data_IF_202642648303
#
_entry.id   IF_202642648303
#
_cell.length_a   1.000
_cell.length_b   1.000
_cell.length_c   1.000
_cell.angle_alpha   90.00
_cell.angle_beta   90.00
_cell.angle_gamma   90.00
#
_symmetry.space_group_name_H-M   'P 1'
#
loop_
_entity.id
_entity.type
_entity.pdbx_description
1 polymer ?
#
# COMPACT_ATOMS: atom_id res chain seq x y z
N UNK A 1 -18.46 38.01 -50.71
CA UNK A 1 -17.28 37.92 -49.96
C UNK A 1 -17.47 38.17 -48.47
N UNK A 2 -18.63 37.73 -47.42
CA UNK A 2 -18.99 37.78 -46.35
C UNK A 2 -19.18 36.48 -45.80
N UNK A 3 -19.96 35.39 -46.59
CA UNK A 3 -19.74 34.30 -45.66
C UNK A 3 -18.64 33.26 -45.94
N UNK A 4 -17.41 33.44 -46.16
CA UNK A 4 -16.17 32.51 -46.21
C UNK A 4 -15.17 33.10 -44.56
N UNK A 5 -15.70 34.08 -44.05
CA UNK A 5 -14.72 34.31 -42.83
C UNK A 5 -15.75 33.59 -41.87
N UNK A 6 -17.12 33.86 -41.67
CA UNK A 6 -17.52 32.83 -40.48
C UNK A 6 -17.27 31.25 -40.36
N UNK A 7 -16.96 30.63 -41.48
CA UNK A 7 -16.89 28.69 -41.45
C UNK A 7 -15.45 28.78 -40.74
N UNK A 8 -13.97 29.57 -40.96
CA UNK A 8 -13.40 29.48 -40.86
C UNK A 8 -13.14 29.74 -38.49
N UNK A 9 -14.02 30.89 -38.53
CA UNK A 9 -14.23 31.09 -36.23
C UNK A 9 -14.92 29.92 -35.62
N UNK A 10 -15.46 28.98 -36.20
CA UNK A 10 -16.13 27.68 -36.29
C UNK A 10 -15.44 26.45 -35.64
N UNK A 11 -14.33 26.33 -36.72
CA UNK A 11 -12.92 25.20 -36.79
C UNK A 11 -12.34 25.40 -35.40
N UNK A 12 -12.10 26.56 -35.08
CA UNK A 12 -10.52 26.85 -33.98
C UNK A 12 -11.45 26.53 -32.81
N UNK A 13 -12.75 26.56 -32.65
CA UNK A 13 -13.09 26.71 -31.52
C UNK A 13 -13.57 25.30 -30.73
N UNK A 14 -13.86 23.97 -31.46
CA UNK A 14 -13.89 23.09 -31.57
C UNK A 14 -12.53 22.30 -31.52
N UNK A 15 -11.47 22.95 -31.65
CA UNK A 15 -10.19 22.15 -31.51
C UNK A 15 -9.52 22.45 -29.88
N UNK A 16 -10.29 22.69 -29.21
CA UNK A 16 -9.89 23.20 -27.49
C UNK A 16 -10.36 22.17 -26.52
N UNK A 17 -11.09 21.63 -27.19
CA UNK A 17 -12.66 20.15 -26.29
C UNK A 17 -11.74 19.25 -25.60
N UNK A 18 -10.29 18.91 -26.55
CA UNK A 18 -9.82 17.30 -26.22
C UNK A 18 -8.55 17.12 -25.11
N UNK A 19 -7.96 18.49 -25.24
CA UNK A 19 -7.12 18.63 -23.88
C UNK A 19 -7.38 17.99 -22.78
N UNK A 20 -8.78 17.18 -22.22
CA UNK A 20 -8.80 16.81 -21.09
C UNK A 20 -7.37 15.69 -20.55
N UNK A 21 -6.19 17.19 -20.08
CA UNK A 21 -5.36 16.15 -19.32
C UNK A 21 -5.90 15.40 -17.87
N UNK A 22 -5.85 13.97 -18.48
CA UNK A 22 -6.01 13.16 -17.46
C UNK A 22 -4.69 13.16 -16.72
N UNK A 23 -4.40 13.63 -15.90
CA UNK A 23 -2.93 13.32 -15.33
C UNK A 23 -2.42 12.29 -15.05
N UNK A 24 -1.52 12.41 -16.09
CA UNK A 24 -0.61 10.39 -16.05
C UNK A 24 -0.43 10.27 -14.58
N UNK A 25 -1.27 9.25 -13.94
CA UNK A 25 -0.97 9.41 -12.67
C UNK A 25 -0.32 7.72 -12.87
N UNK A 26 1.52 7.92 -13.61
CA UNK A 26 2.27 7.10 -13.46
C UNK A 26 1.84 5.82 -12.45
N UNK A 27 1.35 4.53 -12.46
CA UNK A 27 1.20 3.78 -11.72
C UNK A 27 1.99 3.17 -10.85
N UNK A 28 2.28 3.25 -9.94
CA UNK A 28 3.42 3.15 -8.67
C UNK A 28 4.01 1.52 -9.10
N UNK A 29 5.57 1.61 -9.13
CA UNK A 29 5.71 0.51 -10.12
C UNK A 29 6.05 -0.84 -8.75
N UNK A 30 5.90 -1.93 -9.35
CA UNK A 30 5.77 -2.78 -8.08
C UNK A 30 6.97 -2.94 -7.34
N UNK A 31 8.28 -2.63 -7.97
CA UNK A 31 9.69 -2.06 -7.30
C UNK A 31 9.63 -1.42 -5.87
N UNK A 32 8.14 -0.37 -6.45
CA UNK A 32 8.32 0.51 -5.12
C UNK A 32 7.98 0.12 -3.76
N UNK A 33 7.03 -0.55 -4.04
CA UNK A 33 6.87 -1.38 -2.94
C UNK A 33 7.17 -2.68 -2.09
N UNK A 34 8.44 -2.99 -2.81
CA UNK A 34 9.15 -3.50 -1.88
C UNK A 34 10.33 -3.24 -0.96
N UNK A 35 10.10 -3.96 0.24
CA UNK A 35 11.00 -3.06 1.59
C UNK A 35 9.64 -3.45 2.48
N UNK A 36 10.82 -3.41 4.29
CA UNK A 36 9.70 -2.99 5.13
C UNK A 36 9.34 -1.74 5.40
N UNK A 37 8.20 -2.04 6.18
CA UNK A 37 7.31 -1.11 6.38
C UNK A 37 6.68 -1.14 8.03
N UNK A 38 6.89 0.54 8.44
CA UNK A 38 6.14 0.59 9.42
C UNK A 38 4.99 1.25 9.51
N UNK A 39 3.90 0.97 10.48
CA UNK A 39 2.90 1.80 10.32
C UNK A 39 3.00 2.83 11.27
N UNK A 40 2.24 4.00 10.87
CA UNK A 40 2.47 5.71 11.72
C UNK A 40 1.33 5.56 12.87
N UNK A 41 1.64 6.31 13.47
CA UNK A 41 0.64 7.08 14.54
C UNK A 41 0.09 5.77 15.68
N UNK A 42 0.95 5.06 15.92
CA UNK A 42 0.78 3.94 16.74
C UNK A 42 1.13 4.03 18.13
N UNK A 43 0.30 4.37 18.71
CA UNK A 43 0.71 4.43 20.38
C UNK A 43 0.97 2.84 21.27
N UNK A 44 1.98 2.35 21.68
CA UNK A 44 2.19 1.07 22.25
C UNK A 44 2.28 -0.30 21.94
N UNK A 45 2.30 -0.03 20.38
CA UNK A 45 1.80 -0.80 19.68
C UNK A 45 2.73 -0.90 18.60
N UNK A 46 3.22 -2.09 17.39
CA UNK A 46 3.92 -1.98 16.36
C UNK A 46 3.42 -2.66 15.36
N UNK A 47 3.17 -2.22 14.15
CA UNK A 47 2.27 -3.03 13.16
C UNK A 47 3.43 -2.80 11.81
N UNK A 48 3.75 -3.97 11.70
CA UNK A 48 4.56 -3.33 10.01
C UNK A 48 4.12 -4.27 8.99
N UNK A 49 4.33 -4.26 7.62
CA UNK A 49 4.61 -5.09 6.76
C UNK A 49 5.98 -5.19 5.89
N UNK A 50 6.04 -6.36 5.26
CA UNK A 50 6.96 -6.65 4.32
C UNK A 50 6.28 -6.78 2.89
N UNK A 51 6.95 -6.42 1.71
CA UNK A 51 7.01 -7.34 0.29
C UNK A 51 8.14 -7.32 -0.04
N UNK A 52 8.04 -8.39 -0.17
CA UNK A 52 9.73 -8.87 -1.09
C UNK A 52 9.82 -8.78 -3.08
N UNK A 53 10.45 -8.77 -3.44
CA UNK A 53 10.19 -9.50 -5.14
C UNK A 53 9.84 -10.73 -5.58
N UNK A 54 9.33 -11.47 -4.48
CA UNK A 54 9.37 -12.84 -5.27
C UNK A 54 7.58 -12.42 -4.77
N UNK A 55 6.62 -11.94 -4.77
CA UNK A 55 5.59 -11.71 -4.32
C UNK A 55 4.98 -12.35 -3.36
N UNK A 56 5.98 -12.50 -2.34
CA UNK A 56 5.71 -12.70 -0.46
C UNK A 56 5.67 -11.30 0.03
N UNK A 57 4.40 -11.72 0.98
CA UNK A 57 4.38 -10.78 1.70
C UNK A 57 4.67 -11.07 3.46
N UNK A 58 4.46 -10.40 4.72
CA UNK A 58 4.66 -10.66 5.98
C UNK A 58 3.91 -9.43 6.51
N UNK A 59 2.83 -9.55 7.63
CA UNK A 59 2.48 -8.67 8.14
C UNK A 59 2.79 -8.92 9.89
N UNK A 60 3.18 -8.09 10.89
CA UNK A 60 3.63 -8.22 12.06
C UNK A 60 2.92 -6.84 12.63
N UNK A 61 2.60 -7.48 14.06
CA UNK A 61 1.82 -6.67 15.29
C UNK A 61 2.27 -7.30 16.46
N UNK A 62 2.37 -6.26 17.41
CA UNK A 62 3.19 -6.62 18.80
C UNK A 62 3.17 -5.04 19.33
N UNK A 63 4.13 -5.10 20.42
CA UNK A 63 4.67 -4.18 21.32
C UNK A 63 5.98 -3.73 20.74
N UNK A 64 6.80 -2.96 21.68
CA UNK A 64 7.90 -2.80 21.95
C UNK A 64 9.25 -3.72 22.44
N UNK A 65 8.41 -4.77 22.70
CA UNK A 65 8.96 -6.03 23.53
C UNK A 65 9.27 -7.09 22.73
N UNK A 66 8.49 -7.23 21.17
CA UNK A 66 8.41 -8.10 20.44
C UNK A 66 7.12 -8.59 19.82
N UNK A 67 6.84 -8.90 18.30
CA UNK A 67 5.76 -9.35 18.18
C UNK A 67 4.67 -10.45 18.26
N UNK A 68 3.71 -10.06 18.95
CA UNK A 68 2.63 -11.25 19.48
C UNK A 68 2.37 -12.00 18.44
N UNK A 69 1.91 -11.16 17.18
CA UNK A 69 1.22 -12.32 15.61
C UNK A 69 2.29 -11.75 14.41
N UNK A 70 2.21 -12.68 13.87
CA UNK A 70 3.14 -12.71 12.47
C UNK A 70 1.60 -13.25 11.56
N UNK A 71 1.64 -12.47 10.34
CA UNK A 71 0.89 -12.99 9.02
C UNK A 71 1.97 -13.60 8.23
N UNK A 72 1.84 -14.47 6.93
CA UNK A 72 2.45 -14.31 5.77
C UNK A 72 1.78 -15.28 4.75
N UNK A 73 2.37 -14.77 3.56
CA UNK A 73 0.88 -14.91 2.37
C UNK A 73 2.07 -14.47 1.20
N UNK A 74 1.22 -13.79 0.09
CA UNK A 74 1.79 -13.41 -1.01
C UNK A 74 0.66 -11.97 -1.01
N UNK A 75 1.10 -11.03 -2.16
CA UNK A 75 0.81 -10.00 -2.90
C UNK A 75 0.41 -10.08 -3.85
N UNK A 76 -0.53 -9.57 -4.82
CA UNK A 76 -0.33 -8.88 -6.48
C UNK A 76 -0.38 -7.75 -6.47
N UNK A 77 -0.25 -6.79 -7.61
CA UNK A 77 -0.58 -5.75 -7.65
C UNK A 77 -1.08 -5.39 -9.21
N UNK A 78 -1.96 -4.58 -9.37
CA UNK A 78 -2.62 -4.77 -10.64
C UNK A 78 -3.04 -3.01 -10.28
N UNK A 79 -2.32 -2.29 -11.28
CA UNK A 79 -2.31 -0.48 -11.51
C UNK A 79 -1.96 -0.54 -9.85
N UNK A 80 -3.22 0.43 -9.31
CA UNK A 80 -2.87 0.71 -7.49
C UNK A 80 -3.65 -0.04 -6.73
N UNK A 81 -4.28 -0.88 -7.40
CA UNK A 81 -4.81 -1.86 -6.80
C UNK A 81 -3.80 -3.33 -5.89
N UNK A 82 -4.11 -3.14 -4.74
CA UNK A 82 -3.25 -4.11 -3.85
C UNK A 82 -4.53 -5.28 -3.54
N UNK A 83 -3.48 -6.59 -3.48
CA UNK A 83 -4.09 -7.76 -2.87
C UNK A 83 -3.57 -8.30 -2.40
N UNK A 84 -3.75 -8.67 -1.12
CA UNK A 84 -2.95 -9.60 0.05
C UNK A 84 -3.81 -11.06 0.59
N UNK A 85 -3.07 -11.78 0.23
CA UNK A 85 -3.50 -13.14 1.02
C UNK A 85 -2.87 -13.66 1.78
N UNK A 86 -3.31 -14.08 2.93
CA UNK A 86 -2.57 -14.41 3.74
C UNK A 86 -2.44 -16.04 3.66
N UNK A 87 -1.54 -16.82 4.23
CA UNK A 87 -1.59 -18.57 4.16
C UNK A 87 -1.25 -18.94 5.41
N UNK A 88 -0.52 -18.14 6.60
CA UNK A 88 -0.08 -19.08 7.52
C UNK A 88 -0.01 -17.43 8.81
N UNK A 89 -0.21 -17.94 9.61
CA UNK A 89 -0.35 -17.28 10.95
C UNK A 89 0.74 -17.60 11.76
N UNK A 90 2.11 -17.12 12.83
CA UNK A 90 2.58 -17.61 14.24
C UNK A 90 2.02 -16.54 14.96
N UNK A 91 1.82 -17.13 16.61
CA UNK A 91 1.21 -16.46 17.05
C UNK A 91 2.20 -16.92 18.29
N UNK A 92 2.64 -15.44 18.96
CA UNK A 92 4.02 -15.73 20.52
C UNK A 92 2.80 -15.53 21.03
N UNK A 93 2.90 -16.34 21.97
CA UNK A 93 2.49 -15.84 23.75
C UNK A 93 3.83 -15.64 24.67
N UNK A 94 3.66 -14.84 25.65
CA UNK A 94 4.84 -14.81 26.53
C UNK A 94 5.03 -16.15 27.24
N UNK A 95 6.49 -16.51 27.26
CA UNK A 95 6.65 -18.00 28.17
C UNK A 95 6.11 -19.30 27.18
N UNK A 96 5.54 -19.22 26.18
CA UNK A 96 5.00 -20.43 25.57
C UNK A 96 6.24 -20.48 23.95
N UNK A 97 6.05 -21.63 23.15
CA UNK A 97 6.88 -22.07 22.32
C UNK A 97 5.59 -21.15 21.29
N UNK A 98 6.74 -20.52 19.91
CA UNK A 98 5.37 -20.13 19.16
C UNK A 98 4.57 -20.84 18.29
N UNK A 99 3.22 -20.95 17.74
CA UNK A 99 2.25 -21.55 17.21
C UNK A 99 1.91 -21.57 15.51
N UNK A 100 2.30 -22.12 15.12
CA UNK A 100 2.57 -21.66 13.29
C UNK A 100 0.57 -22.35 13.15
N UNK A 101 -0.11 -21.80 12.43
CA UNK A 101 -1.33 -21.96 12.01
C UNK A 101 -1.95 -21.68 10.48
N UNK A 102 -2.47 -22.60 9.63
CA UNK A 102 -2.14 -22.22 8.48
C UNK A 102 -3.56 -21.11 8.44
N UNK A 103 -3.96 -20.06 8.00
CA UNK A 103 -5.30 -19.24 8.00
C UNK A 103 -4.87 -18.58 5.68
N UNK A 104 -6.76 -18.13 5.73
CA UNK A 104 -6.77 -18.18 4.12
C UNK A 104 -7.61 -17.14 4.53
N UNK A 105 -7.00 -15.53 4.28
CA UNK A 105 -8.24 -14.15 4.24
C UNK A 105 -7.40 -13.43 3.24
N UNK A 106 -8.39 -12.82 2.54
CA UNK A 106 -7.57 -11.17 1.98
C UNK A 106 -7.82 -10.60 3.10
N UNK A 107 -5.95 -9.70 3.40
CA UNK A 107 -6.03 -8.46 4.29
C UNK A 107 -6.15 -7.36 3.49
N UNK A 108 -6.38 -6.42 3.94
CA UNK A 108 -6.89 -5.11 3.49
C UNK A 108 -7.45 -5.23 2.29
N UNK A 109 -8.90 -5.56 2.67
CA UNK A 109 -10.12 -5.95 1.62
C UNK A 109 -10.18 -4.64 0.53
N UNK A 110 -10.10 -4.38 -0.55
CA UNK A 110 -10.13 -3.78 -2.13
C UNK A 110 -8.97 -2.66 -1.49
N UNK A 111 -7.84 -3.30 -1.02
CA UNK A 111 -7.11 -1.47 -0.72
C UNK A 111 -6.50 -1.50 -2.12
N UNK A 112 -6.31 -0.11 -2.21
CA UNK A 112 -5.40 1.07 -2.93
C UNK A 112 -3.97 1.35 -2.54
N UNK A 113 -3.05 1.69 -3.31
CA UNK A 113 -1.76 1.59 -2.22
C UNK A 113 -0.99 3.22 -3.59
N UNK A 114 -0.28 3.76 -2.17
CA UNK A 114 0.35 5.44 -3.21
C UNK A 114 1.27 5.23 -2.42
N UNK A 115 2.62 5.47 -3.29
CA UNK A 115 3.94 5.86 -2.53
C UNK A 115 4.56 7.03 -2.71
N UNK A 116 4.96 7.99 -2.06
CA UNK A 116 5.48 9.51 -1.30
C UNK A 116 6.81 9.54 -0.96
N UNK A 117 7.71 9.52 -1.46
CA UNK A 117 8.89 9.59 -0.33
C UNK A 117 8.95 7.87 0.03
N UNK A 118 9.14 8.38 1.27
CA UNK A 118 9.38 7.16 2.43
C UNK A 118 8.05 6.51 2.70
N UNK A 119 7.12 7.20 2.31
CA UNK A 119 5.58 7.16 2.93
C UNK A 119 4.79 6.15 2.07
N UNK A 120 4.50 4.91 2.37
CA UNK A 120 3.43 3.98 1.55
C UNK A 120 2.04 4.43 2.26
N UNK A 121 1.00 4.55 1.19
CA UNK A 121 -0.58 5.30 1.98
C UNK A 121 -1.02 3.66 1.46
N UNK A 122 -2.04 2.96 2.24
CA UNK A 122 -3.12 2.14 2.00
C UNK A 122 -4.67 2.77 2.48
N UNK A 123 -5.34 2.36 0.99
CA UNK A 123 -6.73 2.88 1.26
C UNK A 123 -7.63 1.39 1.63
N UNK A 124 -8.26 0.98 2.28
CA UNK A 124 -9.29 -0.78 2.21
C UNK A 124 -10.54 -0.19 2.99
N UNK A 125 -10.89 -1.88 2.47
CA UNK A 125 -12.37 -1.57 3.20
C UNK A 125 -12.41 -2.22 4.65
N UNK A 126 -12.96 -1.68 5.47
CA UNK A 126 -12.89 -2.35 7.14
C UNK A 126 -14.80 -2.12 7.23
N UNK A 127 -14.76 -3.28 8.60
CA UNK A 127 -15.97 -3.53 8.40
C UNK A 127 -16.60 -3.13 10.21
N UNK A 128 -16.58 -2.36 10.23
CA UNK A 128 -17.08 -2.04 12.06
C UNK A 128 -18.45 -1.99 11.84
N UNK A 129 -19.41 -2.69 12.88
CA UNK A 129 -20.85 -3.20 13.06
C UNK A 129 -21.36 -2.47 12.28
N UNK A 130 -22.06 -1.22 12.10
CA UNK A 130 -22.70 -0.49 10.99
C UNK A 130 -22.87 -1.27 10.05
N UNK A 131 -21.67 -0.51 9.25
CA UNK A 131 -21.71 -0.70 7.64
C UNK A 131 -19.67 -0.50 6.97
N UNK A 132 -19.73 -0.95 5.52
CA UNK A 132 -18.51 -0.98 5.36
C UNK A 132 -17.78 0.40 5.47
N UNK A 133 -16.48 0.90 5.71
CA UNK A 133 -15.96 1.61 5.79
C UNK A 133 -14.09 1.68 5.08
N UNK A 134 -14.37 2.58 4.47
CA UNK A 134 -13.04 3.27 4.00
C UNK A 134 -12.23 3.34 4.80
N UNK A 135 -10.89 3.00 5.21
CA UNK A 135 -9.76 3.15 6.32
C UNK A 135 -8.66 3.78 5.03
N UNK A 136 -7.50 4.40 5.89
CA UNK A 136 -6.84 4.42 5.71
C UNK A 136 -5.68 4.14 6.53
N UNK A 137 -4.82 3.77 6.33
CA UNK A 137 -3.22 3.14 6.67
C UNK A 137 -1.92 3.88 6.47
N UNK A 138 -1.37 4.31 7.00
CA UNK A 138 0.35 5.48 6.38
C UNK A 138 1.44 4.41 7.25
N UNK A 139 2.49 3.92 6.41
CA UNK A 139 3.49 3.24 6.90
C UNK A 139 5.19 3.85 6.30
N UNK A 140 5.68 4.41 7.20
CA UNK A 140 6.66 4.81 6.70
C UNK A 140 8.16 3.64 6.45
N UNK A 141 8.89 3.43 5.69
CA UNK A 141 9.99 2.75 5.39
C UNK A 141 10.96 2.49 6.06
N UNK A 142 10.96 1.51 6.55
CA UNK A 142 11.94 1.19 7.88
C UNK A 142 13.58 1.61 7.36
N UNK A 143 14.33 1.83 8.06
CA UNK A 143 15.11 1.70 7.56
C UNK A 143 15.97 0.81 8.24
N UNK A 144 16.56 -0.13 7.82
CA UNK A 144 17.53 -0.79 7.95
C UNK A 144 19.00 -0.42 8.07
N UNK A 145 19.43 0.00 9.01
CA UNK A 145 20.48 0.02 9.63
C UNK A 145 21.10 -0.75 9.35
N UNK A 146 21.81 -1.28 8.50
CA UNK A 146 23.05 -2.46 8.61
C UNK A 146 24.22 -1.87 9.69
N UNK A 147 24.31 -2.63 10.51
CA UNK A 147 25.61 -2.04 11.16
C UNK A 147 26.63 -2.49 10.83
N UNK A 148 27.44 -1.62 10.05
CA UNK A 148 28.69 -1.53 9.24
C UNK A 148 29.23 -0.19 8.75
N UNK A 149 28.26 0.76 8.73
CA UNK A 149 29.02 2.04 8.28
C UNK A 149 28.61 2.85 9.09
N UNK A 150 30.15 2.59 10.45
CA UNK A 150 30.94 3.90 10.86
C UNK A 150 32.13 4.11 9.80
N UNK A 151 31.70 5.42 9.11
CA UNK A 151 32.83 6.42 8.60
C UNK A 151 32.48 7.18 9.72
N UNK A 152 33.86 7.33 10.46
CA UNK A 152 35.16 8.47 10.20
C UNK A 152 35.76 7.90 11.43
#
# INVERSE_FOLDING_TARGET
MKALTAVFSFLILFSICFTSCEKDREAPSESALVGDWQELDLTGFVRSVKFTNKNEFQFSTGNNEGYATKYTGTYQILSDSLKIETKEMLSQDPGKPAVKTATTFELYEKATFSISGDILTLKYITYPADAPVTTTAKFRKAITIDQGGLIK
#
